data_IF_658043039142
#
_entry.id   IF_658043039142
#
_cell.length_a   1.000
_cell.length_b   1.000
_cell.length_c   1.000
_cell.angle_alpha   90.00
_cell.angle_beta   90.00
_cell.angle_gamma   90.00
#
_symmetry.space_group_name_H-M   'P 1'
#
loop_
_entity.id
_entity.type
_entity.pdbx_description
1 polymer ?
#
# COMPACT_ATOMS: atom_id res chain seq x y z
N UNK A 1 9.25 -21.52 -1.98
CA UNK A 1 9.44 -20.14 -2.58
C UNK A 1 10.52 -19.52 -1.68
N UNK A 2 11.33 -18.98 -2.54
CA UNK A 2 12.43 -18.55 -1.76
C UNK A 2 12.22 -17.17 -1.72
N UNK A 3 11.55 -16.68 -0.03
CA UNK A 3 11.46 -14.90 -0.39
C UNK A 3 12.30 -14.05 0.65
N UNK A 4 12.54 -12.72 0.10
CA UNK A 4 13.46 -12.23 1.11
C UNK A 4 12.49 -10.61 1.84
N UNK A 5 12.86 -10.39 2.74
CA UNK A 5 11.94 -9.13 3.56
C UNK A 5 13.29 -8.46 3.91
N UNK A 6 13.16 -7.45 3.58
CA UNK A 6 13.17 -5.72 4.52
C UNK A 6 12.81 -5.41 5.75
N UNK A 7 13.21 -4.96 6.50
CA UNK A 7 12.28 -4.86 7.56
C UNK A 7 12.51 -3.26 7.52
N UNK A 8 11.95 -2.44 7.55
CA UNK A 8 11.47 -1.01 8.30
C UNK A 8 10.90 -0.92 9.51
N UNK A 9 11.57 -1.01 10.65
CA UNK A 9 11.24 -0.62 11.85
C UNK A 9 11.31 0.92 12.35
N UNK A 10 10.27 1.42 12.17
CA UNK A 10 10.12 2.76 13.16
C UNK A 10 9.60 3.06 14.62
N UNK A 11 10.78 3.30 15.60
CA UNK A 11 10.41 3.26 16.92
C UNK A 11 9.75 4.46 17.40
N UNK A 12 9.44 5.58 16.26
CA UNK A 12 8.95 6.83 16.27
C UNK A 12 8.73 7.27 15.15
N UNK A 13 8.01 8.53 14.79
CA UNK A 13 7.85 8.99 13.52
C UNK A 13 9.19 9.48 12.70
N UNK A 14 10.41 9.80 13.90
CA UNK A 14 11.23 10.44 13.01
C UNK A 14 12.83 9.34 13.40
N UNK A 15 12.60 7.87 13.79
CA UNK A 15 13.52 7.21 13.53
C UNK A 15 13.73 5.63 13.01
N UNK A 16 14.21 5.61 12.44
CA UNK A 16 13.75 3.87 11.00
C UNK A 16 15.04 3.38 12.19
N UNK A 17 14.85 1.70 11.75
CA UNK A 17 16.23 0.72 12.02
C UNK A 17 15.88 -0.03 10.44
N UNK A 18 16.56 0.00 9.73
CA UNK A 18 16.65 -1.11 8.83
C UNK A 18 17.54 -2.48 9.10
N UNK A 19 16.73 -3.39 8.75
CA UNK A 19 17.06 -4.98 9.70
C UNK A 19 17.02 -5.93 8.02
N UNK A 20 17.83 -6.95 7.69
CA UNK A 20 18.18 -7.89 6.94
C UNK A 20 18.99 -8.77 6.65
N UNK A 21 18.35 -10.14 6.69
CA UNK A 21 19.26 -10.92 7.25
C UNK A 21 19.99 -11.19 8.65
N UNK A 22 19.22 -11.12 9.75
CA UNK A 22 19.69 -10.92 10.86
C UNK A 22 20.85 -9.32 11.19
N UNK A 23 21.14 -8.73 10.45
CA UNK A 23 21.81 -7.42 10.41
C UNK A 23 21.02 -6.37 10.39
N UNK A 24 21.31 -5.43 11.04
CA UNK A 24 20.11 -3.97 11.71
C UNK A 24 21.56 -2.55 11.15
N UNK A 25 20.80 -1.66 10.42
CA UNK A 25 21.52 -0.52 10.60
C UNK A 25 21.91 0.46 11.85
N UNK A 26 21.32 0.15 13.10
CA UNK A 26 20.94 0.59 14.13
C UNK A 26 19.84 2.01 14.27
N UNK A 27 19.89 2.67 14.68
CA UNK A 27 18.78 3.71 14.83
C UNK A 27 19.27 4.69 14.16
N UNK A 28 18.46 5.33 13.00
CA UNK A 28 19.05 6.25 12.05
C UNK A 28 18.32 7.18 12.60
N UNK A 29 18.21 8.80 12.30
CA UNK A 29 17.72 9.42 11.90
C UNK A 29 16.44 9.57 10.99
N UNK A 30 15.07 10.05 11.04
CA UNK A 30 14.40 9.78 9.63
C UNK A 30 13.67 11.09 9.54
N UNK A 31 13.58 12.18 8.83
CA UNK A 31 12.76 12.82 8.10
C UNK A 31 11.40 12.94 7.33
N UNK A 32 10.35 12.96 7.57
CA UNK A 32 9.23 12.64 6.64
C UNK A 32 9.54 13.59 5.33
N UNK A 33 9.65 13.22 4.07
CA UNK A 33 9.56 14.41 2.81
C UNK A 33 8.72 14.46 2.34
N UNK A 34 7.54 13.91 2.71
CA UNK A 34 6.39 14.17 2.12
C UNK A 34 5.48 15.08 2.58
N UNK A 35 5.36 16.17 1.87
CA UNK A 35 4.60 17.44 2.54
C UNK A 35 3.05 16.92 2.05
N UNK A 36 2.47 18.58 3.42
CA UNK A 36 0.50 18.34 3.22
C UNK A 36 0.09 18.74 1.73
N UNK A 37 0.92 19.76 1.07
CA UNK A 37 0.74 19.58 -0.28
C UNK A 37 0.77 18.21 -1.36
N UNK A 38 2.07 17.66 -0.99
CA UNK A 38 2.07 16.09 -1.95
C UNK A 38 0.86 15.14 -1.38
N UNK A 39 -0.01 15.09 -0.30
CA UNK A 39 -0.93 14.15 0.32
C UNK A 39 -2.09 15.07 -0.27
N UNK A 40 -2.53 16.14 -0.83
CA UNK A 40 -3.40 16.58 -1.34
C UNK A 40 -3.54 16.08 -2.98
N UNK A 41 -2.71 16.31 -3.02
CA UNK A 41 -2.06 15.88 -4.49
C UNK A 41 -2.33 14.59 -5.18
N UNK A 42 -2.01 13.58 -4.22
CA UNK A 42 -1.88 11.94 -4.23
C UNK A 42 -3.44 11.45 -4.11
N UNK A 43 -4.42 12.09 -3.51
CA UNK A 43 -5.67 12.12 -3.20
C UNK A 43 -6.26 12.88 -4.28
N UNK A 44 -6.23 13.98 -4.54
CA UNK A 44 -6.92 14.42 -5.60
C UNK A 44 -7.07 13.15 -7.37
N UNK A 45 -5.20 13.25 -7.54
CA UNK A 45 -4.98 12.26 -8.43
C UNK A 45 -5.59 10.85 -8.73
N UNK A 46 -5.36 10.39 -7.31
CA UNK A 46 -6.09 8.86 -7.19
C UNK A 46 -8.04 9.12 -7.23
N UNK A 47 -8.66 9.81 -6.39
CA UNK A 47 -9.55 10.01 -6.05
C UNK A 47 -10.71 10.61 -7.21
N UNK A 48 -10.40 11.83 -7.62
CA UNK A 48 -10.90 12.45 -8.09
C UNK A 48 -10.73 12.33 -10.00
N UNK A 49 -8.97 12.52 -10.09
CA UNK A 49 -8.84 12.05 -11.80
C UNK A 49 -9.05 10.96 -11.69
N UNK A 50 -8.59 9.74 -11.25
CA UNK A 50 -8.57 8.15 -11.38
C UNK A 50 -10.23 8.01 -11.66
N UNK A 51 -11.18 8.46 -10.65
CA UNK A 51 -12.36 8.22 -10.87
C UNK A 51 -13.61 9.11 -12.00
N UNK A 52 -12.75 9.94 -12.56
CA UNK A 52 -13.54 10.53 -13.74
C UNK A 52 -13.48 10.14 -15.08
N UNK A 53 -14.11 8.93 -15.16
CA UNK A 53 -14.22 8.46 -16.57
C UNK A 53 -14.87 9.36 -17.72
N UNK A 54 -15.66 10.01 -17.18
CA UNK A 54 -16.20 10.58 -18.63
C UNK A 54 -16.72 12.62 -18.21
N UNK A 55 -15.55 12.99 -17.96
CA UNK A 55 -15.66 14.48 -17.82
C UNK A 55 -13.91 14.64 -18.36
N UNK A 56 -13.87 16.17 -18.99
CA UNK A 56 -12.50 16.98 -19.40
C UNK A 56 -12.17 16.53 -18.35
N UNK A 57 -11.10 15.98 -18.25
CA UNK A 57 -10.22 15.54 -17.20
C UNK A 57 -8.85 16.82 -16.71
N UNK A 58 -8.28 17.62 -16.09
CA UNK A 58 -7.40 18.48 -15.89
C UNK A 58 -6.31 17.05 -16.21
N UNK A 59 -6.00 17.10 -17.45
CA UNK A 59 -4.97 16.69 -17.60
C UNK A 59 -3.10 17.12 -17.91
N UNK A 60 -3.07 18.25 -17.71
CA UNK A 60 -2.32 19.41 -17.32
C UNK A 60 -1.57 19.04 -15.72
N UNK A 61 -3.00 19.36 -14.68
CA UNK A 61 -2.67 19.04 -13.32
C UNK A 61 -1.85 17.37 -12.97
N UNK A 62 -2.82 16.30 -13.31
CA UNK A 62 -2.28 15.23 -13.66
C UNK A 62 -0.85 14.60 -13.84
N UNK A 63 -0.67 15.18 -15.46
CA UNK A 63 0.80 15.48 -15.60
C UNK A 63 1.68 15.58 -14.42
N UNK A 64 1.37 17.12 -14.02
CA UNK A 64 2.15 17.76 -12.94
C UNK A 64 2.16 16.93 -11.91
N UNK A 65 1.37 16.12 -10.80
CA UNK A 65 1.36 15.34 -10.12
C UNK A 65 1.87 13.99 -10.22
N UNK A 66 1.99 13.25 -11.29
CA UNK A 66 2.78 12.20 -11.73
C UNK A 66 4.32 12.70 -11.55
N UNK A 67 4.72 13.69 -12.03
CA UNK A 67 6.03 14.40 -12.64
C UNK A 67 6.50 14.20 -10.71
N UNK A 68 5.61 14.69 -10.15
CA UNK A 68 5.96 14.83 -8.43
C UNK A 68 6.05 13.48 -7.68
N UNK A 69 5.03 12.84 -8.28
CA UNK A 69 5.24 10.78 -7.45
C UNK A 69 6.22 10.17 -7.51
N UNK A 70 7.40 10.46 -8.54
CA UNK A 70 8.26 10.35 -8.89
C UNK A 70 9.21 10.94 -8.35
N UNK A 71 9.44 12.30 -7.92
CA UNK A 71 10.33 12.97 -6.75
C UNK A 71 9.91 12.94 -5.13
N UNK A 72 8.93 12.62 -4.70
CA UNK A 72 8.60 12.20 -3.62
C UNK A 72 8.67 10.49 -3.31
N UNK A 73 8.82 9.69 -4.36
CA UNK A 73 9.72 8.72 -4.43
C UNK A 73 11.02 8.39 -4.24
N UNK A 74 11.84 9.48 -4.60
CA UNK A 74 12.88 9.30 -4.72
C UNK A 74 13.25 9.93 -3.34
N UNK A 75 12.83 10.96 -2.76
CA UNK A 75 13.12 11.47 -1.30
C UNK A 75 13.14 10.27 -0.50
N UNK A 76 11.41 10.37 -0.73
CA UNK A 76 10.95 8.97 0.97
C UNK A 76 12.31 7.73 0.69
N UNK A 77 12.72 7.05 -0.65
CA UNK A 77 14.02 6.11 -0.34
C UNK A 77 15.20 7.27 -0.23
N UNK A 78 15.72 8.17 -0.04
CA UNK A 78 17.07 8.66 0.25
C UNK A 78 16.47 9.04 2.04
N UNK A 79 15.42 9.11 2.53
CA UNK A 79 15.13 9.67 3.50
C UNK A 79 15.22 8.28 4.45
N UNK A 80 15.32 7.09 3.72
CA UNK A 80 15.67 6.16 4.57
C UNK A 80 16.37 5.16 4.44
N UNK A 81 17.08 5.23 3.19
CA UNK A 81 18.39 4.37 2.93
C UNK A 81 19.59 5.53 2.85
N UNK A 82 19.71 6.44 2.39
CA UNK A 82 20.88 7.62 2.28
C UNK A 82 20.94 8.52 3.29
N UNK A 83 20.18 8.37 4.63
CA UNK A 83 20.42 8.60 5.46
C UNK A 83 21.65 8.05 6.67
N UNK A 84 22.25 9.44 7.10
CA UNK A 84 23.77 8.75 7.69
C UNK A 84 24.57 8.28 7.03
N UNK A 85 25.30 7.29 7.85
CA UNK A 85 26.65 6.75 7.20
C UNK A 85 26.52 5.50 6.12
N UNK A 86 25.45 5.43 5.85
CA UNK A 86 25.20 4.26 4.67
C UNK A 86 25.17 3.01 4.90
N UNK A 87 24.54 2.86 6.38
CA UNK A 87 24.40 0.89 6.75
C UNK A 87 23.04 0.29 6.40
N UNK A 88 21.93 1.58 6.26
CA UNK A 88 20.88 1.96 5.53
C UNK A 88 20.56 1.12 3.93
N UNK A 89 21.22 1.52 3.33
CA UNK A 89 21.80 1.67 1.82
C UNK A 89 22.47 0.16 2.23
N UNK A 90 23.34 -0.53 2.82
CA UNK A 90 24.12 -1.62 2.88
C UNK A 90 22.82 -2.63 2.53
N UNK A 91 22.18 -2.79 3.57
CA UNK A 91 21.16 -3.28 4.01
C UNK A 91 19.79 -4.01 2.59
N UNK A 92 19.69 -2.75 2.31
CA UNK A 92 18.71 -2.27 1.05
C UNK A 92 19.52 -3.18 -0.36
N UNK A 93 20.98 -3.12 -0.44
CA UNK A 93 21.77 -3.54 -1.53
C UNK A 93 21.88 -4.83 -1.01
N UNK A 94 21.77 -5.33 -0.03
CA UNK A 94 22.29 -7.20 0.13
C UNK A 94 20.67 -7.59 0.06
N UNK A 95 19.69 -6.50 0.36
CA UNK A 95 18.23 -7.28 0.79
C UNK A 95 18.27 -7.24 -1.35
N UNK A 96 18.47 -6.50 -2.18
CA UNK A 96 18.21 -6.57 -3.42
C UNK A 96 19.19 -7.28 -4.29
N UNK A 97 20.44 -7.66 -3.89
CA UNK A 97 21.01 -8.66 -4.23
C UNK A 97 20.95 -10.27 -3.75
N UNK A 98 19.47 -10.56 -3.09
CA UNK A 98 19.61 -11.79 -2.67
C UNK A 98 18.83 -12.60 -3.87
N UNK A 99 19.37 -13.54 -3.96
CA UNK A 99 18.48 -14.56 -5.05
C UNK A 99 17.19 -14.92 -4.59
N UNK A 100 16.44 -14.02 -3.85
CA UNK A 100 14.90 -14.24 -3.56
C UNK A 100 14.25 -14.13 -4.65
N UNK A 101 12.98 -15.19 -4.82
CA UNK A 101 12.43 -14.77 -6.18
C UNK A 101 10.68 -13.94 -5.87
N UNK A 102 10.97 -14.02 -4.55
CA UNK A 102 10.08 -12.74 -3.78
C UNK A 102 10.11 -11.78 -2.94
N UNK A 103 10.24 -10.44 -3.05
CA UNK A 103 10.94 -9.61 -2.40
C UNK A 103 9.68 -8.56 -1.66
N UNK A 104 9.98 -8.41 -0.24
CA UNK A 104 9.47 -7.43 0.65
C UNK A 104 9.60 -6.63 1.63
N UNK A 105 9.23 -5.39 1.12
CA UNK A 105 9.91 -4.34 2.39
C UNK A 105 8.32 -4.35 2.89
N UNK A 106 8.95 -4.31 4.07
CA UNK A 106 7.87 -4.35 5.46
C UNK A 106 7.96 -3.11 6.56
N UNK A 107 6.95 -2.29 6.55
CA UNK A 107 7.18 -1.29 7.23
C UNK A 107 6.41 -1.49 8.49
N UNK A 108 7.16 -1.60 9.63
CA UNK A 108 6.61 -1.71 11.07
C UNK A 108 6.59 -0.38 11.79
N UNK A 109 5.84 0.41 12.33
CA UNK A 109 5.56 1.24 13.25
C UNK A 109 4.44 1.05 14.15
N UNK A 110 4.30 2.33 15.20
CA UNK A 110 2.99 2.43 15.93
C UNK A 110 2.46 3.54 15.58
N UNK A 111 3.61 4.34 14.83
CA UNK A 111 2.41 5.43 14.46
C UNK A 111 2.02 5.80 13.34
N UNK A 112 0.74 6.37 12.85
CA UNK A 112 0.11 6.40 11.80
C UNK A 112 0.60 7.11 11.00
N UNK A 113 1.47 8.33 11.35
CA UNK A 113 1.85 8.89 10.48
C UNK A 113 3.29 8.39 9.55
N UNK A 114 3.36 7.48 10.00
CA UNK A 114 4.32 6.75 9.11
C UNK A 114 3.69 5.88 8.31
N UNK A 115 3.02 4.74 8.98
CA UNK A 115 2.10 3.83 8.10
C UNK A 115 1.73 4.46 6.72
N UNK A 116 0.88 5.76 7.23
CA UNK A 116 -0.08 6.34 5.68
C UNK A 116 0.73 7.05 5.18
N UNK A 117 2.03 6.78 5.41
CA UNK A 117 3.06 7.35 3.96
C UNK A 117 2.91 6.67 2.57
N UNK A 118 3.25 6.92 1.36
CA UNK A 118 2.96 6.41 0.30
C UNK A 118 4.39 5.87 -0.31
N UNK A 119 4.41 4.61 0.68
CA UNK A 119 6.19 3.21 0.27
C UNK A 119 5.82 2.77 -0.91
N UNK A 120 4.42 2.82 -1.47
CA UNK A 120 4.20 2.15 -2.85
C UNK A 120 5.04 3.40 -3.58
N UNK A 121 5.40 4.33 -3.78
CA UNK A 121 6.09 5.55 -4.22
C UNK A 121 7.62 5.27 -4.70
N UNK A 122 8.32 4.65 -3.29
CA UNK A 122 9.69 4.29 -3.07
C UNK A 122 10.29 3.86 -4.57
N UNK A 123 11.31 4.91 -4.65
CA UNK A 123 11.92 4.60 -5.98
C UNK A 123 13.06 5.19 -5.86
N UNK A 124 14.56 4.12 -6.41
CA UNK A 124 15.38 3.92 -6.51
C UNK A 124 16.24 5.28 -7.44
N UNK A 125 16.62 6.36 -6.94
CA UNK A 125 17.22 7.39 -7.63
C UNK A 125 18.00 7.67 -8.68
N UNK A 126 18.47 6.24 -9.15
CA UNK A 126 19.61 6.40 -10.19
C UNK A 126 18.59 5.03 -11.37
N UNK A 127 17.18 4.40 -11.11
CA UNK A 127 16.46 3.13 -11.17
C UNK A 127 15.17 3.70 -11.85
N UNK A 128 14.33 2.95 -10.99
CA UNK A 128 12.86 3.12 -11.57
C UNK A 128 12.18 2.92 -10.01
N UNK A 129 10.80 2.68 -9.54
CA UNK A 129 9.92 2.78 -8.73
C UNK A 129 10.02 0.67 -8.38
N UNK A 130 10.45 1.21 -6.88
CA UNK A 130 11.04 -0.16 -6.60
C UNK A 130 9.57 -1.18 -6.73
N UNK A 131 8.44 -1.06 -7.02
CA UNK A 131 7.58 -2.26 -7.44
C UNK A 131 7.63 -2.64 -9.20
N UNK A 132 8.38 -1.82 -9.78
CA UNK A 132 9.03 -2.29 -11.19
C UNK A 132 9.95 -3.01 -11.41
N UNK A 133 10.59 -3.26 -9.75
CA UNK A 133 12.38 -4.02 -10.28
C UNK A 133 11.82 -5.17 -10.50
N UNK A 134 12.67 -6.33 -11.36
CA UNK A 134 12.27 -7.32 -11.26
C UNK A 134 13.70 -8.59 -10.32
N UNK A 135 13.20 -9.27 -9.64
CA UNK A 135 12.17 -9.80 -9.23
C UNK A 135 11.30 -8.54 -8.54
N UNK A 136 10.28 -8.20 -8.74
CA UNK A 136 9.25 -7.54 -8.07
C UNK A 136 8.90 -7.24 -6.30
N UNK A 137 9.52 -5.73 -5.99
CA UNK A 137 9.46 -5.72 -4.53
C UNK A 137 7.98 -4.77 -4.08
N UNK A 138 7.18 -5.66 -3.40
CA UNK A 138 5.77 -5.63 -2.54
C UNK A 138 6.28 -4.94 -1.07
N UNK A 139 5.14 -3.86 -0.88
CA UNK A 139 5.27 -3.47 0.15
C UNK A 139 4.38 -3.83 1.32
N UNK A 140 4.69 -4.14 2.19
CA UNK A 140 3.40 -4.59 3.84
C UNK A 140 4.02 -3.48 4.64
N UNK A 141 2.72 -3.36 5.36
CA UNK A 141 2.76 -2.29 6.69
C UNK A 141 2.04 -3.02 7.52
N UNK A 142 2.65 -3.03 8.54
CA UNK A 142 2.46 -3.48 10.44
C UNK A 142 2.71 -2.86 11.07
N UNK A 143 1.46 -2.78 12.01
CA UNK A 143 1.19 -2.01 12.91
C UNK A 143 2.12 -2.95 14.11
N UNK A 144 3.24 -1.96 14.79
CA UNK A 144 4.26 -3.09 15.75
C UNK A 144 3.21 -3.20 16.90
N UNK A 145 3.65 -4.32 17.55
CA UNK A 145 3.09 -5.05 18.51
C UNK A 145 1.71 -5.15 18.54
N UNK A 146 1.04 -5.50 17.06
CA UNK A 146 -0.26 -6.19 16.96
C UNK A 146 0.17 -7.49 16.86
N UNK A 147 1.04 -8.35 17.13
CA UNK A 147 1.44 -9.66 17.17
C UNK A 147 0.12 -10.31 18.11
N UNK A 148 -0.55 -9.80 19.04
CA UNK A 148 -1.67 -10.31 19.51
C UNK A 148 -2.64 -10.24 18.86
N UNK A 149 -2.87 -10.33 17.70
CA UNK A 149 -4.02 -10.19 16.48
C UNK A 149 -4.25 -11.51 16.52
N UNK A 150 -6.14 -11.53 16.67
CA UNK A 150 -6.23 -12.64 16.57
C UNK A 150 -5.57 -13.76 15.37
N UNK A 151 -5.32 -15.26 15.33
CA UNK A 151 -4.29 -16.49 14.23
C UNK A 151 -5.51 -15.58 13.16
N UNK A 152 -5.10 -15.31 11.51
CA UNK A 152 -5.74 -15.29 10.74
C UNK A 152 -7.26 -16.66 10.96
N UNK A 153 -8.47 -16.54 10.68
CA UNK A 153 -9.33 -17.47 10.62
C UNK A 153 -9.03 -18.20 9.46
N UNK A 154 -8.37 -19.17 10.17
CA UNK A 154 -8.46 -20.21 8.77
C UNK A 154 -9.53 -20.75 8.67
N UNK A 155 -10.25 -20.36 7.65
CA UNK A 155 -11.53 -20.90 6.96
C UNK A 155 -11.36 -22.04 5.88
N UNK A 156 -11.89 -23.66 6.85
CA UNK A 156 -11.74 -24.73 6.26
C UNK A 156 -12.55 -24.29 5.04
N UNK A 157 -12.23 -24.87 3.79
CA UNK A 157 -13.18 -24.84 2.97
C UNK A 157 -14.76 -25.75 2.96
N UNK A 158 -15.66 -24.73 3.13
CA UNK A 158 -17.08 -25.17 3.46
C UNK A 158 -18.09 -25.26 2.25
N UNK A 159 -18.50 -26.74 2.09
CA UNK A 159 -19.20 -26.85 1.25
C UNK A 159 -20.20 -25.79 0.42
N UNK A 160 -20.21 -24.97 1.17
CA UNK A 160 -21.74 -23.81 1.48
C UNK A 160 -21.43 -22.73 1.83
N UNK A 161 -21.40 -21.20 1.31
CA UNK A 161 -20.64 -19.95 1.43
C UNK A 161 -21.70 -19.13 1.83
N UNK A 162 -21.92 -18.47 2.94
CA UNK A 162 -23.26 -17.85 3.20
C UNK A 162 -22.63 -16.42 2.85
N UNK A 163 -23.52 -15.33 1.97
CA UNK A 163 -22.60 -14.07 1.58
C UNK A 163 -23.62 -12.81 2.30
N UNK A 164 -23.36 -12.06 3.16
CA UNK A 164 -24.08 -10.40 3.27
C UNK A 164 -23.62 -9.90 2.50
N UNK A 165 -24.44 -9.20 1.59
CA UNK A 165 -24.28 -8.25 0.71
C UNK A 165 -25.01 -6.86 1.33
N UNK A 166 -23.68 -6.11 1.65
CA UNK A 166 -24.00 -4.45 2.40
C UNK A 166 -23.82 -3.39 1.28
N UNK A 167 -24.61 -2.82 1.35
CA UNK A 167 -24.84 -1.36 0.60
C UNK A 167 -24.77 -0.08 1.22
N UNK A 168 -23.82 0.33 1.40
CA UNK A 168 -23.90 1.73 1.88
C UNK A 168 -24.54 2.75 1.24
N UNK A 169 -25.73 3.43 1.65
CA UNK A 169 -26.52 4.48 1.75
C UNK A 169 -26.12 5.45 1.43
N UNK A 170 -26.17 6.78 0.77
CA UNK A 170 -25.70 7.84 1.19
C UNK A 170 -27.02 8.85 1.60
N UNK A 171 -26.68 9.35 2.51
CA UNK A 171 -27.79 10.26 3.40
C UNK A 171 -27.96 11.71 2.87
N UNK A 172 -26.83 12.77 1.72
CA UNK A 172 -26.74 13.72 2.02
C UNK A 172 -27.79 14.19 0.84
N UNK A 173 -28.01 15.32 1.42
CA UNK A 173 -28.71 16.27 0.78
C UNK A 173 -28.75 16.56 -1.12
N UNK A 174 -29.54 15.99 -2.04
CA UNK A 174 -29.60 16.10 -3.20
C UNK A 174 -28.97 14.87 -4.24
N UNK A 175 -28.76 13.55 -3.11
CA UNK A 175 -28.57 12.31 -4.09
C UNK A 175 -29.92 11.79 -3.86
N UNK A 176 -30.46 11.63 -5.41
CA UNK A 176 -31.75 10.77 -5.58
C UNK A 176 -31.32 9.20 -4.69
N UNK A 177 -32.76 9.08 -4.96
CA UNK A 177 -32.96 7.96 -4.56
C UNK A 177 -32.63 6.54 -5.91
N UNK A 178 -31.28 6.40 -5.47
CA UNK A 178 -31.04 4.87 -6.42
C UNK A 178 -31.63 3.84 -5.64
N UNK A 179 -32.12 3.03 -6.37
CA UNK A 179 -32.66 1.93 -5.17
C UNK A 179 -32.06 1.09 -5.45
N UNK A 180 -31.08 1.01 -3.83
CA UNK A 180 -30.02 0.08 -3.62
C UNK A 180 -29.59 -1.45 -4.25
N UNK A 181 -31.08 -2.00 -4.23
CA UNK A 181 -31.22 -3.35 -4.90
C UNK A 181 -30.42 -3.54 -6.26
N UNK A 182 -30.56 -2.37 -7.00
CA UNK A 182 -30.43 -2.39 -8.59
C UNK A 182 -28.74 -2.68 -8.96
N UNK A 183 -28.18 -2.44 -8.37
CA UNK A 183 -26.50 -2.62 -7.79
C UNK A 183 -26.31 -4.04 -7.66
N UNK A 184 -26.56 -4.63 -7.19
CA UNK A 184 -26.63 -6.28 -6.71
C UNK A 184 -27.44 -7.50 -7.53
N UNK A 185 -28.23 -7.05 -8.20
CA UNK A 185 -29.41 -7.56 -8.78
C UNK A 185 -28.67 -8.80 -9.88
N UNK A 186 -27.41 -8.15 -10.40
CA UNK A 186 -26.56 -8.96 -11.63
C UNK A 186 -25.78 -9.60 -11.04
N UNK A 187 -25.23 -9.08 -9.64
CA UNK A 187 -24.15 -10.36 -8.72
C UNK A 187 -25.21 -11.42 -8.32
N UNK A 188 -26.37 -11.04 -7.99
CA UNK A 188 -27.15 -12.37 -7.15
C UNK A 188 -27.83 -13.37 -8.23
N UNK A 189 -27.80 -13.34 -9.85
CA UNK A 189 -28.41 -13.75 -10.47
C UNK A 189 -26.71 -14.11 -10.76
N UNK A 190 -26.23 -13.68 -11.33
CA UNK A 190 -24.76 -14.46 -11.43
C UNK A 190 -24.44 -16.00 -10.84
N UNK A 191 -24.73 -15.27 -9.11
CA UNK A 191 -24.47 -16.26 -8.13
C UNK A 191 -25.56 -17.47 -8.18
N UNK A 192 -26.67 -17.21 -8.45
CA UNK A 192 -27.99 -18.32 -8.78
C UNK A 192 -27.16 -19.03 -10.03
N UNK A 193 -26.78 -18.02 -11.07
CA UNK A 193 -26.52 -19.32 -12.31
C UNK A 193 -25.57 -20.21 -12.16
N UNK A 194 -24.42 -19.54 -11.22
CA UNK A 194 -23.36 -20.29 -11.37
C UNK A 194 -22.58 -20.73 -10.00
N UNK A 195 -23.56 -20.72 -9.02
CA UNK A 195 -23.21 -21.51 -7.75
C UNK A 195 -24.15 -21.96 -6.95
N UNK A 196 -25.34 -22.63 -7.50
CA UNK A 196 -26.79 -23.04 -6.76
C UNK A 196 -26.54 -23.99 -6.02
N UNK A 197 -27.26 -23.59 -4.60
CA UNK A 197 -26.56 -25.00 -3.75
C UNK A 197 -25.54 -23.98 -2.84
N UNK A 198 -24.08 -23.91 -3.33
CA UNK A 198 -23.16 -23.61 -3.25
C UNK A 198 -23.10 -22.21 -2.28
N UNK A 199 -23.74 -21.23 -2.84
CA UNK A 199 -23.84 -20.01 -2.20
C UNK A 199 -25.29 -19.85 -1.91
N UNK A 200 -25.93 -18.70 -0.49
CA UNK A 200 -26.83 -18.63 0.06
C UNK A 200 -26.55 -17.57 0.61
N UNK A 201 -27.52 -16.07 0.22
CA UNK A 201 -27.65 -15.01 0.74
C UNK A 201 -28.69 -14.76 2.08
#
# INVERSE_FOLDING_TARGET
MNSAELILQFSSANHVNVTFDGTDSGRLEFVNPVTHKDREDIRWYVETYGARSLADPDDAEARRIEGRLTEIGKALFRAVFQAGDGEANERFLAFRNSNATQRVITITAYDSSVLSLPWELLHDPRGVFLFREKPHISVRRRVAGAERGRAPLRIKPKQQLHVLFVISRPIDEGVSFIDPRSDPEAILDTLHEHAPGRITC
#
